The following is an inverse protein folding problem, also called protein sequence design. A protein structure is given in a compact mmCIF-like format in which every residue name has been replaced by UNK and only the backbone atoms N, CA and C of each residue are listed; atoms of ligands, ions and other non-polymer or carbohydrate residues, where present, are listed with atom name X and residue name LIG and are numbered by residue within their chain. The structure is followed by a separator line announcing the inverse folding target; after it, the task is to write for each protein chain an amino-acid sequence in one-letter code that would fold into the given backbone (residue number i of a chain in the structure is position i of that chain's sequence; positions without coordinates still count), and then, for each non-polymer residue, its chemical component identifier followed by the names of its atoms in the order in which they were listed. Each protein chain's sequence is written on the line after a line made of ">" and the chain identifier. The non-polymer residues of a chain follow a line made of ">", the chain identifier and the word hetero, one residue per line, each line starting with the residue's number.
data_IF_613494729198
#
_entry.id   IF_613494729198
#
_cell.length_a   1.000
_cell.length_b   1.000
_cell.length_c   1.000
_cell.angle_alpha   90.00
_cell.angle_beta   90.00
_cell.angle_gamma   90.00
#
_symmetry.space_group_name_H-M   'P 1'
#
loop_
_entity.id
_entity.type
_entity.pdbx_description
1 polymer ?
#
# COMPACT_ATOMS: atom_id res chain seq x y z
N UNK A 1 -12.63 -6.43 2.17
CA UNK A 1 -11.61 -5.20 1.30
C UNK A 1 -11.68 -3.78 2.50
N UNK A 2 -10.41 -4.39 3.45
CA UNK A 2 -10.39 -3.32 4.55
C UNK A 2 -9.18 -2.45 4.23
N UNK A 3 -9.76 -1.18 4.46
CA UNK A 3 -8.81 0.28 3.94
C UNK A 3 -7.66 0.17 4.72
N UNK A 4 -6.72 0.39 3.79
CA UNK A 4 -5.37 1.27 4.65
C UNK A 4 -5.42 2.34 4.86
N UNK A 5 -5.02 2.55 6.32
CA UNK A 5 -5.05 3.89 7.37
C UNK A 5 -3.33 4.06 7.15
N UNK A 6 -3.56 5.11 6.33
CA UNK A 6 -1.61 5.93 6.49
C UNK A 6 -2.43 6.54 7.35
N UNK A 7 -1.33 7.00 8.15
CA UNK A 7 -0.79 8.21 8.68
C UNK A 7 0.12 8.98 8.14
N UNK A 8 -0.22 9.78 7.54
CA UNK A 8 0.98 11.03 6.82
C UNK A 8 1.35 11.59 7.74
N UNK A 9 2.82 11.32 7.89
CA UNK A 9 3.87 12.41 8.23
C UNK A 9 4.24 13.28 7.61
N UNK A 10 4.73 14.44 8.27
CA UNK A 10 4.85 15.96 8.35
C UNK A 10 5.49 15.95 7.02
N UNK A 11 4.37 17.13 6.21
CA UNK A 11 4.60 17.63 5.03
C UNK A 11 5.29 18.97 5.34
N UNK A 12 6.44 18.96 4.49
CA UNK A 12 7.58 20.01 4.55
C UNK A 12 7.30 20.60 3.02
N UNK A 13 5.58 21.80 3.14
CA UNK A 13 5.69 22.50 1.85
C UNK A 13 6.60 23.78 1.98
N UNK A 14 7.51 23.34 1.08
CA UNK A 14 8.36 24.97 1.05
C UNK A 14 7.64 25.49 -0.47
N UNK A 15 6.46 25.88 0.03
CA UNK A 15 5.56 27.23 -0.53
C UNK A 15 6.98 28.16 -0.60
N UNK A 16 7.32 28.56 -1.83
CA UNK A 16 7.69 30.09 -2.22
C UNK A 16 6.24 30.63 -3.21
N UNK A 17 5.19 30.55 -1.87
CA UNK A 17 3.90 31.83 -2.64
C UNK A 17 4.04 32.78 -2.44
N UNK A 18 4.68 33.29 -3.38
CA UNK A 18 4.70 34.91 -2.89
C UNK A 18 3.17 35.59 -3.36
N UNK A 19 2.02 35.70 -2.38
CA UNK A 19 1.00 36.37 -2.61
C UNK A 19 0.74 37.26 -3.28
N UNK A 20 0.31 37.10 -4.83
CA UNK A 20 0.36 38.66 -5.07
C UNK A 20 -0.76 39.56 -4.80
N UNK A 21 -1.36 39.26 -3.66
CA UNK A 21 -2.39 40.34 -3.37
C UNK A 21 -2.07 40.95 -1.42
N UNK A 22 -0.91 40.74 -1.26
CA UNK A 22 -0.12 41.09 -0.19
C UNK A 22 0.37 42.35 0.26
N UNK A 23 0.53 42.84 -1.11
CA UNK A 23 2.02 44.10 -0.52
C UNK A 23 1.43 45.24 -1.55
N UNK A 24 0.12 45.60 -2.20
CA UNK A 24 0.22 46.82 -3.06
C UNK A 24 -1.30 46.81 -2.57
N UNK A 25 -1.72 48.24 -2.31
CA UNK A 25 -2.54 49.41 -2.09
C UNK A 25 -3.58 49.48 -3.68
N UNK A 26 -4.17 48.29 -3.76
CA UNK A 26 -4.37 48.14 -5.30
C UNK A 26 -5.12 49.22 -5.90
N UNK A 27 -4.15 50.06 -6.92
CA UNK A 27 -5.10 50.92 -7.45
C UNK A 27 -5.11 50.01 -8.83
N UNK A 28 -6.43 49.46 -9.16
CA UNK A 28 -7.05 48.83 -9.62
C UNK A 28 -7.43 49.57 -10.65
N UNK A 29 -6.49 49.95 -11.95
CA UNK A 29 -6.58 49.98 -13.39
C UNK A 29 -8.51 49.50 -13.67
N UNK A 30 -9.51 49.64 -13.85
CA UNK A 30 -10.85 49.29 -14.35
C UNK A 30 -10.37 48.67 -15.30
N UNK A 31 -9.69 49.01 -16.28
CA UNK A 31 -9.78 48.19 -17.43
C UNK A 31 -8.69 46.93 -17.37
N UNK A 32 -8.06 46.42 -16.78
CA UNK A 32 -7.23 45.38 -16.61
C UNK A 32 -7.82 43.66 -15.89
N UNK A 33 -7.65 43.38 -17.13
CA UNK A 33 -8.24 41.86 -17.08
C UNK A 33 -7.63 41.09 -15.24
N UNK A 34 -6.67 41.69 -14.90
CA UNK A 34 -5.82 41.33 -13.64
C UNK A 34 -6.34 41.77 -12.65
N UNK A 35 -7.31 42.90 -12.67
CA UNK A 35 -7.37 43.44 -11.57
C UNK A 35 -8.74 42.54 -10.81
N UNK A 36 -9.55 41.93 -12.00
CA UNK A 36 -10.83 41.20 -11.57
C UNK A 36 -10.14 39.86 -10.89
N UNK A 37 -8.89 39.31 -10.65
CA UNK A 37 -8.54 38.20 -9.85
C UNK A 37 -7.70 38.50 -8.51
N UNK A 38 -6.98 39.74 -8.33
CA UNK A 38 -7.01 40.55 -7.19
C UNK A 38 -7.83 40.59 -6.44
N UNK A 39 -8.35 39.72 -5.66
CA UNK A 39 -9.69 39.66 -4.55
C UNK A 39 -9.27 40.02 -3.67
N UNK A 40 -8.85 40.55 -2.43
CA UNK A 40 -8.12 40.69 -0.91
C UNK A 40 -8.74 38.71 -0.44
N UNK A 41 -7.62 38.34 0.46
CA UNK A 41 -8.41 37.06 1.05
C UNK A 41 -9.53 37.21 1.81
N UNK A 42 -10.48 38.59 2.11
CA UNK A 42 -11.65 38.55 2.13
C UNK A 42 -13.18 38.24 1.81
N UNK A 43 -12.53 38.51 0.27
CA UNK A 43 -13.51 38.13 -0.84
C UNK A 43 -13.79 36.66 -1.38
N UNK A 44 -15.00 35.71 -1.29
CA UNK A 44 -14.82 34.70 -1.67
C UNK A 44 -15.36 35.14 -3.74
N UNK A 45 -15.27 36.51 -3.96
CA UNK A 45 -16.08 36.60 -5.44
C UNK A 45 -14.74 36.99 -6.08
N UNK A 46 -14.61 37.08 -7.80
CA UNK A 46 -15.13 35.86 -8.12
C UNK A 46 -14.51 34.52 -6.95
N UNK A 47 -15.67 33.39 -7.44
CA UNK A 47 -15.20 31.86 -6.38
C UNK A 47 -14.06 30.83 -7.09
N UNK A 48 -13.44 31.23 -8.35
CA UNK A 48 -12.91 31.04 -9.27
C UNK A 48 -11.54 31.95 -9.41
N UNK A 49 -10.17 31.79 -9.32
CA UNK A 49 -9.53 32.67 -9.33
C UNK A 49 -8.01 32.22 -9.53
N UNK A 50 -6.75 32.91 -10.21
CA UNK A 50 -5.67 32.15 -10.45
C UNK A 50 -4.29 32.13 -9.29
N UNK A 51 -4.02 30.89 -8.98
CA UNK A 51 -3.60 30.85 -7.58
C UNK A 51 -2.18 31.90 -7.28
N UNK A 52 -1.33 32.14 -8.95
CA UNK A 52 -0.53 33.17 -8.88
C UNK A 52 -1.09 34.45 -10.13
N UNK A 53 -0.51 35.69 -10.28
CA UNK A 53 -0.50 36.52 -11.31
C UNK A 53 0.13 36.18 -12.52
N UNK A 54 1.21 35.76 -12.90
CA UNK A 54 2.20 34.97 -13.95
C UNK A 54 2.32 33.51 -14.01
N UNK A 55 1.44 33.11 -13.49
CA UNK A 55 1.73 31.22 -13.49
C UNK A 55 3.13 31.04 -12.24
N UNK A 56 2.50 29.93 -11.92
CA UNK A 56 4.02 29.63 -11.19
C UNK A 56 4.04 27.92 -11.05
N UNK A 57 4.79 27.70 -10.77
CA UNK A 57 5.60 25.90 -10.69
C UNK A 57 5.87 25.92 -9.12
N UNK A 58 4.95 24.88 -8.47
CA UNK A 58 5.34 24.07 -7.37
C UNK A 58 5.64 23.06 -7.36
N UNK A 59 6.84 23.16 -6.55
CA UNK A 59 7.24 21.84 -5.91
C UNK A 59 7.04 21.15 -4.66
N UNK A 60 6.74 19.67 -4.75
CA UNK A 60 6.43 19.25 -3.46
C UNK A 60 7.05 18.07 -3.38
N UNK A 61 7.53 17.45 -1.98
CA UNK A 61 8.24 16.92 -1.54
C UNK A 61 7.83 16.56 0.13
N UNK A 62 7.21 15.25 -0.08
CA UNK A 62 6.51 14.68 1.02
C UNK A 62 7.53 13.23 1.82
N UNK A 63 7.59 12.78 2.98
CA UNK A 63 8.16 11.95 3.49
C UNK A 63 7.08 11.06 3.85
N UNK A 64 7.03 9.92 3.55
CA UNK A 64 6.14 8.60 4.53
C UNK A 64 6.40 7.74 5.23
N UNK A 65 5.57 7.48 5.67
CA UNK A 65 6.13 6.58 7.17
C UNK A 65 4.29 5.64 7.13
N UNK A 66 4.16 4.68 6.28
CA UNK A 66 3.42 4.01 6.29
C UNK A 66 3.46 2.40 7.03
N UNK A 67 1.87 1.49 7.40
CA UNK A 67 1.85 0.57 7.45
C UNK A 67 1.30 -0.40 6.58
N UNK A 68 1.77 -1.39 5.85
CA UNK A 68 1.22 -1.65 5.24
C UNK A 68 0.82 -3.23 5.06
N UNK A 69 -0.46 -3.29 5.15
CA UNK A 69 -1.58 -4.90 5.80
C UNK A 69 -2.01 -5.13 4.30
N UNK A 70 -1.96 -6.38 4.11
CA UNK A 70 -2.94 -6.98 3.04
C UNK A 70 -3.79 -8.55 3.80
N UNK A 71 -4.88 -8.56 3.53
CA UNK A 71 -5.90 -9.45 3.69
C UNK A 71 -4.91 -10.87 3.14
N UNK A 72 -5.63 -12.05 3.65
CA UNK A 72 -5.39 -13.44 2.80
C UNK A 72 -3.77 -13.57 2.65
N UNK A 73 -3.37 -13.03 3.98
CA UNK A 73 -1.37 -13.50 3.83
C UNK A 73 -1.55 -14.97 5.23
N UNK A 74 -2.14 -15.26 5.44
CA UNK A 74 -2.41 -16.31 6.33
C UNK A 74 -1.20 -17.17 5.92
N UNK A 75 -0.13 -17.18 6.92
CA UNK A 75 0.75 -18.28 6.23
C UNK A 75 1.07 -19.66 7.36
N UNK A 76 0.50 -19.74 8.14
CA UNK A 76 0.53 -21.05 9.18
C UNK A 76 -0.60 -21.07 9.54
N UNK A 77 -1.49 -22.33 10.20
CA UNK A 77 -2.45 -22.39 11.36
C UNK A 77 -1.45 -23.04 12.53
N UNK A 78 -1.69 -22.78 13.79
CA UNK A 78 -1.44 -22.85 14.91
C UNK A 78 -2.64 -24.10 15.35
N UNK A 79 -1.87 -25.22 15.64
CA UNK A 79 -3.66 -26.05 15.88
C UNK A 79 -2.67 -26.84 17.45
N UNK A 80 -3.78 -26.53 18.23
CA UNK A 80 -4.13 -27.24 19.88
C UNK A 80 -3.55 -28.42 19.56
N UNK A 81 -3.78 -29.37 18.69
CA UNK A 81 -3.64 -30.80 18.83
C UNK A 81 -2.73 -31.68 19.14
N UNK A 82 -2.32 -32.51 20.04
CA UNK A 82 -1.22 -32.80 20.55
C UNK A 82 -0.97 -34.15 20.17
N UNK A 83 0.47 -33.97 19.36
CA UNK A 83 1.28 -35.54 18.93
C UNK A 83 2.18 -36.25 19.87
N UNK A 84 1.58 -36.94 20.29
CA UNK A 84 2.41 -37.55 21.38
C UNK A 84 3.98 -38.51 20.61
N UNK A 85 5.13 -37.99 21.01
CA UNK A 85 6.30 -38.46 20.45
C UNK A 85 6.18 -40.38 21.20
N UNK A 86 5.93 -41.16 19.72
CA UNK A 86 5.76 -42.64 20.14
C UNK A 86 4.46 -43.15 20.06
N UNK A 87 3.24 -42.56 19.75
CA UNK A 87 2.11 -42.59 19.41
C UNK A 87 1.71 -42.56 17.85
N UNK A 88 2.35 -43.62 17.19
CA UNK A 88 1.59 -43.39 15.69
C UNK A 88 0.21 -44.72 15.88
N UNK A 89 -0.80 -44.50 16.59
CA UNK A 89 -1.92 -45.16 15.84
C UNK A 89 -2.71 -44.57 15.35
N UNK A 90 -3.97 -44.82 14.59
CA UNK A 90 -4.79 -44.72 14.20
C UNK A 90 -5.56 -43.16 14.24
N UNK A 91 -5.78 -43.51 15.98
CA UNK A 91 -6.55 -42.16 16.13
C UNK A 91 -5.39 -40.61 16.42
N UNK A 92 -4.31 -40.84 16.32
CA UNK A 92 -3.70 -39.31 16.11
C UNK A 92 -3.94 -38.88 14.87
N UNK A 93 -3.95 -39.89 13.56
CA UNK A 93 -4.67 -39.24 12.35
C UNK A 93 -5.91 -38.47 12.08
N UNK A 94 -6.68 -39.21 12.66
CA UNK A 94 -8.42 -38.21 12.99
C UNK A 94 -7.95 -37.03 13.60
N UNK A 95 -7.21 -37.21 14.64
CA UNK A 95 -7.28 -35.69 15.85
C UNK A 95 -6.40 -34.75 14.87
N UNK A 96 -5.55 -34.61 13.81
CA UNK A 96 -4.64 -33.94 13.17
C UNK A 96 -5.29 -33.33 11.97
N UNK A 97 -6.22 -34.13 11.39
CA UNK A 97 -7.19 -33.43 10.68
C UNK A 97 -8.04 -32.61 11.02
N UNK A 98 -8.70 -32.64 12.46
CA UNK A 98 -9.26 -31.49 13.01
C UNK A 98 -8.61 -30.54 13.54
N UNK A 99 -9.22 -29.11 13.50
CA UNK A 99 -8.60 -27.91 13.68
C UNK A 99 -9.05 -27.82 14.87
N UNK A 100 -8.90 -28.06 16.24
CA UNK A 100 -9.39 -27.69 17.67
C UNK A 100 -8.81 -26.48 17.71
N UNK A 101 -9.66 -25.04 18.10
CA UNK A 101 -8.86 -24.22 18.88
C UNK A 101 -7.95 -23.99 17.61
N UNK A 102 -8.16 -23.76 16.58
CA UNK A 102 -6.99 -23.73 15.71
C UNK A 102 -6.95 -22.04 15.19
N UNK A 103 -5.25 -21.50 15.53
CA UNK A 103 -5.61 -19.88 14.71
C UNK A 103 -4.97 -19.68 14.00
N UNK A 104 -5.55 -18.84 12.80
CA UNK A 104 -4.48 -18.12 11.43
C UNK A 104 -3.46 -17.43 11.71
N UNK A 105 -2.43 -17.78 11.74
CA UNK A 105 -1.19 -17.17 11.66
C UNK A 105 -0.98 -16.10 10.36
N UNK A 106 -0.78 -14.44 10.74
CA UNK A 106 -0.41 -13.39 10.12
C UNK A 106 1.11 -12.50 9.58
N UNK A 107 1.36 -12.42 8.59
CA UNK A 107 3.45 -11.92 8.87
C UNK A 107 2.96 -10.20 9.29
N UNK A 108 3.28 -10.34 10.56
CA UNK A 108 3.59 -8.74 11.54
C UNK A 108 4.00 -8.13 10.17
N UNK A 109 2.56 -6.79 10.31
CA UNK A 109 3.15 -5.59 9.03
C UNK A 109 3.87 -4.82 9.92
N UNK A 110 5.06 -4.38 8.94
CA UNK A 110 6.43 -3.39 9.38
C UNK A 110 5.69 -1.91 9.19
N UNK A 111 6.10 -0.67 9.92
CA UNK A 111 6.16 0.45 9.36
C UNK A 111 7.46 0.45 8.28
N UNK A 112 7.01 1.05 7.10
CA UNK A 112 7.94 1.44 5.74
C UNK A 112 8.09 2.70 5.84
N UNK A 113 9.18 3.27 4.86
CA UNK A 113 9.74 4.88 4.96
C UNK A 113 9.02 4.86 3.11
N UNK A 114 8.41 5.99 2.40
CA UNK A 114 8.50 5.63 1.59
C UNK A 114 8.74 7.43 1.19
N UNK A 115 8.26 8.33 0.10
CA UNK A 115 8.26 9.55 -0.43
C UNK A 115 7.28 9.63 -1.66
N UNK A 116 6.87 10.79 -1.94
CA UNK A 116 6.09 11.44 -2.64
C UNK A 116 6.58 12.78 -3.52
N UNK A 117 7.22 13.10 -4.09
CA UNK A 117 7.55 14.16 -4.90
C UNK A 117 6.58 14.56 -5.71
N UNK A 118 6.35 15.35 -6.03
CA UNK A 118 5.41 16.71 -7.19
C UNK A 118 5.89 17.45 -7.70
N UNK A 119 5.26 18.12 -9.08
CA UNK A 119 5.77 19.56 -9.69
C UNK A 119 4.34 19.71 -10.11
N UNK A 120 3.70 20.56 -9.93
CA UNK A 120 2.58 21.61 -10.52
C UNK A 120 2.65 22.66 -11.16
N UNK A 121 1.83 23.16 -12.05
CA UNK A 121 2.06 24.64 -13.15
C UNK A 121 0.76 25.09 -12.56
N UNK A 122 0.52 25.72 -11.97
CA UNK A 122 -0.47 26.80 -11.61
C UNK A 122 -0.50 27.85 -13.18
N UNK A 123 -1.80 28.19 -13.66
CA UNK A 123 -2.13 28.60 -14.80
C UNK A 123 -2.69 29.81 -14.74
N UNK A 124 -1.88 31.19 -14.84
CA UNK A 124 -2.95 32.33 -14.71
C UNK A 124 -4.46 32.32 -15.24
N UNK A 125 -4.85 31.19 -15.55
CA UNK A 125 -6.32 31.12 -16.04
C UNK A 125 -7.42 30.90 -14.75
N UNK A 126 -8.19 31.34 -14.24
CA UNK A 126 -9.89 30.75 -14.09
C UNK A 126 -9.02 29.35 -12.60
N UNK A 127 -7.78 29.39 -12.07
CA UNK A 127 -7.56 28.95 -10.81
C UNK A 127 -6.95 27.49 -11.58
N UNK A 128 -6.65 27.11 -12.41
CA UNK A 128 -6.63 25.78 -13.33
C UNK A 128 -4.87 25.08 -13.07
N UNK A 129 -4.87 24.09 -12.92
CA UNK A 129 -3.16 23.46 -12.47
C UNK A 129 -3.11 22.57 -12.81
N UNK A 130 -2.35 21.92 -13.58
CA UNK A 130 -1.76 20.51 -14.22
C UNK A 130 -0.54 20.24 -13.60
N UNK A 131 -0.86 19.02 -13.04
CA UNK A 131 0.41 18.02 -12.05
C UNK A 131 0.96 17.20 -12.51
N UNK A 132 2.02 16.71 -12.13
CA UNK A 132 2.43 15.22 -11.95
C UNK A 132 2.80 15.28 -10.43
N UNK A 133 2.46 13.93 -9.98
CA UNK A 133 3.09 13.21 -8.59
C UNK A 133 3.81 11.73 -8.80
N UNK A 134 4.57 11.75 -8.34
CA UNK A 134 5.28 10.25 -8.70
C UNK A 134 5.17 9.50 -6.58
N UNK A 135 4.76 8.90 -6.41
CA UNK A 135 4.52 8.07 -4.88
C UNK A 135 5.39 6.82 -5.08
N UNK A 136 6.28 6.74 -4.18
CA UNK A 136 7.02 5.43 -3.88
C UNK A 136 7.59 4.75 -2.57
N UNK A 137 6.85 3.83 -2.06
CA UNK A 137 6.67 3.10 -0.66
C UNK A 137 7.14 1.76 -0.86
N UNK A 138 8.01 1.55 -0.15
CA UNK A 138 7.86 0.01 0.54
C UNK A 138 7.52 -0.48 1.69
N UNK A 139 6.39 -1.65 1.20
CA UNK A 139 6.17 -1.87 2.64
C UNK A 139 6.65 -3.54 2.94
N UNK A 140 6.77 -4.12 4.05
CA UNK A 140 7.00 -5.51 4.10
C UNK A 140 6.58 -5.81 5.76
N UNK A 141 6.29 -7.16 6.31
CA UNK A 141 5.62 -7.83 7.31
C UNK A 141 6.81 -8.90 7.34
N UNK A 142 6.87 -9.57 8.62
CA UNK A 142 7.26 -10.85 8.56
C UNK A 142 6.97 -11.64 9.93
N UNK A 143 6.80 -12.39 10.34
CA UNK A 143 6.72 -13.72 11.45
C UNK A 143 7.20 -14.89 11.21
N UNK A 144 7.68 -15.34 12.32
CA UNK A 144 8.64 -16.45 12.74
C UNK A 144 7.36 -17.38 14.39
N UNK A 145 7.15 -18.44 13.70
CA UNK A 145 6.93 -19.23 14.88
C UNK A 145 7.28 -20.37 14.65
N UNK A 146 7.40 -20.81 15.96
CA UNK A 146 8.08 -22.52 16.26
C UNK A 146 7.27 -23.13 17.25
N UNK A 147 6.89 -24.49 16.50
CA UNK A 147 5.99 -25.39 17.62
C UNK A 147 6.92 -25.73 18.92
N UNK A 148 5.69 -25.20 19.78
CA UNK A 148 7.20 -25.70 21.26
C UNK A 148 7.65 -27.64 21.54
N UNK A 149 8.49 -27.63 21.95
CA UNK A 149 8.95 -29.10 22.38
C UNK A 149 7.97 -30.13 23.18
N UNK A 150 6.92 -29.33 24.09
CA UNK A 150 5.95 -29.23 24.59
C UNK A 150 5.07 -30.56 23.49
N UNK A 151 5.25 -30.69 22.08
CA UNK A 151 4.31 -31.51 21.84
C UNK A 151 2.91 -31.54 21.91
N UNK A 152 2.54 -29.81 21.94
CA UNK A 152 0.92 -29.67 22.64
C UNK A 152 0.53 -28.54 21.30
N UNK A 153 0.79 -28.68 20.27
CA UNK A 153 0.91 -27.51 19.00
C UNK A 153 1.63 -28.37 17.58
N UNK A 154 0.19 -27.93 16.57
CA UNK A 154 1.17 -28.82 15.72
C UNK A 154 0.66 -27.37 14.51
N UNK A 155 1.68 -27.28 13.77
CA UNK A 155 2.02 -25.97 12.44
C UNK A 155 1.31 -26.44 11.22
N UNK A 156 0.31 -26.25 10.50
CA UNK A 156 0.13 -26.60 9.43
C UNK A 156 0.46 -25.43 7.85
N UNK A 157 1.65 -25.22 7.54
CA UNK A 157 1.63 -24.49 6.37
C UNK A 157 0.83 -24.22 5.30
N UNK A 158 0.19 -23.30 5.21
CA UNK A 158 -0.70 -22.70 4.07
C UNK A 158 0.09 -22.91 2.84
N UNK A 159 -0.08 -22.28 1.81
CA UNK A 159 0.56 -22.13 0.84
C UNK A 159 1.51 -23.21 0.08
N UNK A 160 1.18 -24.50 0.79
CA UNK A 160 2.26 -25.33 -0.04
C UNK A 160 1.79 -25.99 -1.03
N UNK A 161 1.48 -26.47 -1.76
CA UNK A 161 0.99 -26.84 -2.82
C UNK A 161 1.33 -29.13 -2.59
N UNK A 162 2.90 -28.81 -2.02
CA UNK A 162 3.40 -30.21 -1.87
C UNK A 162 2.84 -30.82 -0.87
N UNK A 163 2.47 -32.28 -1.09
CA UNK A 163 2.09 -33.33 0.11
C UNK A 163 3.17 -33.87 -0.09
N UNK A 164 3.72 -34.82 0.74
CA UNK A 164 4.97 -35.68 0.58
C UNK A 164 4.18 -37.13 1.05
N UNK A 165 3.00 -37.45 0.39
CA UNK A 165 1.85 -39.13 0.77
C UNK A 165 1.21 -39.11 1.00
N UNK A 166 0.27 -39.92 0.55
CA UNK A 166 -0.87 -40.84 0.95
C UNK A 166 -1.32 -40.94 2.83
N UNK A 167 -0.37 -40.85 3.84
CA UNK A 167 -0.01 -41.46 4.78
C UNK A 167 -0.47 -40.46 6.05
N UNK A 168 -0.11 -39.36 5.51
CA UNK A 168 0.33 -38.18 6.64
C UNK A 168 -0.25 -37.27 6.80
N UNK A 169 -0.60 -36.87 8.23
CA UNK A 169 -0.69 -35.62 8.33
C UNK A 169 0.07 -35.00 8.30
N UNK A 170 -0.05 -33.90 7.21
CA UNK A 170 1.32 -32.70 7.13
C UNK A 170 1.45 -31.76 8.10
N UNK A 171 2.12 -31.74 9.12
CA UNK A 171 2.82 -30.42 10.08
C UNK A 171 4.54 -29.82 9.79
N UNK A 172 4.26 -28.91 10.18
CA UNK A 172 5.58 -28.52 10.37
C UNK A 172 6.27 -27.97 11.94
N UNK A 173 7.53 -27.82 12.07
CA UNK A 173 7.83 -27.42 13.62
C UNK A 173 8.12 -26.11 13.73
N UNK A 174 8.78 -25.48 12.47
CA UNK A 174 9.19 -24.04 12.30
C UNK A 174 8.54 -23.36 10.73
N UNK A 175 7.93 -22.59 11.25
CA UNK A 175 7.40 -21.43 9.86
C UNK A 175 7.88 -20.27 9.82
N UNK A 176 8.72 -19.56 8.92
CA UNK A 176 8.38 -18.22 8.82
C UNK A 176 8.41 -17.32 7.48
N UNK A 177 7.85 -16.51 7.68
CA UNK A 177 6.70 -15.87 6.51
C UNK A 177 7.60 -14.32 6.33
N UNK A 178 7.60 -14.15 5.28
CA UNK A 178 8.85 -12.75 4.59
C UNK A 178 7.94 -12.40 3.25
N UNK A 179 7.23 -10.92 3.54
CA UNK A 179 6.43 -10.37 2.61
C UNK A 179 7.15 -9.11 2.27
N UNK A 180 7.22 -8.43 1.31
CA UNK A 180 8.01 -7.56 0.40
C UNK A 180 7.29 -6.85 -0.29
N UNK A 181 6.60 -5.55 -0.57
CA UNK A 181 5.93 -4.62 -1.63
C UNK A 181 6.54 -3.69 -1.66
N UNK A 182 6.93 -3.32 -3.40
CA UNK A 182 7.26 -1.94 -3.24
C UNK A 182 5.90 -1.52 -4.22
N UNK A 183 5.51 -0.19 -3.94
CA UNK A 183 4.58 0.34 -4.81
C UNK A 183 5.41 1.96 -5.40
N UNK A 184 4.63 1.18 -6.65
CA UNK A 184 5.07 2.80 -7.15
C UNK A 184 4.04 3.80 -8.13
N UNK A 185 3.46 4.58 -7.67
CA UNK A 185 2.35 5.48 -8.83
C UNK A 185 2.47 6.56 -9.23
N UNK A 186 2.46 7.13 -10.66
CA UNK A 186 2.82 7.94 -10.98
C UNK A 186 1.17 8.74 -11.43
N UNK A 187 0.70 9.71 -10.87
CA UNK A 187 -0.42 10.48 -11.15
C UNK A 187 0.35 11.55 -11.83
N UNK A 188 -0.99 11.51 -13.28
CA UNK A 188 -0.92 13.16 -13.64
C UNK A 188 -2.27 14.00 -13.97
N UNK A 189 -2.11 14.78 -13.23
CA UNK A 189 -3.85 15.35 -12.63
C UNK A 189 -3.80 16.93 -13.05
N UNK A 190 -5.15 16.79 -13.45
CA UNK A 190 -5.99 18.54 -14.11
C UNK A 190 -6.56 19.35 -13.24
N UNK A 191 -6.13 20.07 -12.33
CA UNK A 191 -7.30 20.28 -11.26
C UNK A 191 -7.40 21.66 -11.38
N UNK A 192 -8.55 22.24 -10.63
CA UNK A 192 -9.55 23.56 -10.64
C UNK A 192 -9.52 23.62 -8.97
N UNK A 193 -9.34 25.02 -8.54
CA UNK A 193 -9.57 25.73 -7.19
C UNK A 193 -10.38 26.63 -6.92
N UNK A 194 -11.48 26.30 -6.39
CA UNK A 194 -12.53 26.89 -5.79
C UNK A 194 -13.23 27.24 -4.63
N UNK A 195 -13.08 28.54 -4.49
CA UNK A 195 -13.40 29.49 -2.67
C UNK A 195 -14.66 29.68 -2.60
N UNK A 196 -15.47 28.42 -1.53
CA UNK A 196 -16.61 28.13 -1.74
C UNK A 196 -16.72 29.40 -0.25
N UNK A 197 -15.95 29.12 0.38
CA UNK A 197 -16.03 30.56 1.17
C UNK A 197 -14.34 30.97 1.62
N UNK A 198 -14.39 32.33 2.37
CA UNK A 198 -13.17 32.65 2.89
C UNK A 198 -12.61 31.75 3.83
N UNK A 199 -12.87 30.46 4.64
CA UNK A 199 -12.48 29.86 4.74
C UNK A 199 -12.41 28.22 4.55
N UNK A 200 -13.04 28.25 2.94
CA UNK A 200 -12.83 26.31 2.69
C UNK A 200 -12.71 26.66 1.32
N UNK A 201 -12.03 26.00 0.84
CA UNK A 201 -11.37 25.84 -0.71
C UNK A 201 -11.80 24.23 -1.33
N UNK A 202 -11.92 24.30 -2.62
CA UNK A 202 -12.34 23.07 -2.67
C UNK A 202 -11.61 23.29 -3.96
N UNK A 203 -10.55 21.50 -4.08
CA UNK A 203 -10.06 21.41 -5.67
C UNK A 203 -10.53 20.45 -6.36
N UNK A 204 -11.41 20.43 -7.47
CA UNK A 204 -11.65 18.61 -7.90
C UNK A 204 -10.74 19.02 -8.83
N UNK A 205 -9.84 16.99 -9.07
CA UNK A 205 -9.67 16.83 -10.25
C UNK A 205 -9.93 15.66 -10.81
N UNK A 206 -9.26 15.86 -11.84
CA UNK A 206 -9.39 14.76 -12.65
C UNK A 206 -7.83 14.16 -13.55
N UNK A 207 -7.80 12.89 -13.81
CA UNK A 207 -6.48 12.57 -14.43
C UNK A 207 -6.04 11.07 -14.45
N UNK A 208 -4.96 10.62 -14.67
CA UNK A 208 -4.23 9.53 -15.09
C UNK A 208 -3.45 8.94 -13.83
N UNK A 209 -3.64 7.78 -13.58
CA UNK A 209 -2.51 6.87 -12.82
C UNK A 209 -1.97 5.73 -13.41
N UNK A 210 -0.42 5.48 -13.35
CA UNK A 210 0.19 4.44 -13.70
C UNK A 210 0.40 3.89 -12.90
N UNK A 211 0.37 2.82 -12.63
CA UNK A 211 0.45 1.88 -10.97
C UNK A 211 1.52 1.15 -11.57
N UNK A 212 2.62 0.52 -10.56
CA UNK A 212 3.21 -0.52 -10.59
C UNK A 212 3.90 -1.39 -9.26
N UNK A 213 3.20 -2.29 -8.61
CA UNK A 213 3.00 -3.08 -7.21
C UNK A 213 3.40 -4.27 -7.75
N UNK A 214 4.84 -4.53 -6.97
CA UNK A 214 5.74 -5.29 -6.90
C UNK A 214 5.88 -6.06 -5.90
N UNK A 215 4.92 -7.54 -5.56
CA UNK A 215 5.36 -8.13 -4.27
C UNK A 215 5.92 -9.46 -4.32
N UNK A 216 6.49 -9.87 -3.38
CA UNK A 216 7.62 -10.87 -2.73
C UNK A 216 6.60 -11.47 -1.41
N UNK A 217 6.55 -12.48 -1.66
CA UNK A 217 6.16 -14.03 -0.31
C UNK A 217 6.86 -14.78 -0.28
N UNK A 218 7.67 -15.27 0.48
CA UNK A 218 8.51 -16.27 0.86
C UNK A 218 8.39 -16.62 2.04
N UNK A 219 7.89 -18.04 1.93
CA UNK A 219 7.80 -19.10 3.36
C UNK A 219 8.90 -20.29 3.43
N UNK A 220 9.34 -20.03 4.37
CA UNK A 220 10.08 -21.16 5.06
C UNK A 220 9.70 -22.12 5.74
N UNK A 221 9.57 -23.87 5.43
CA UNK A 221 8.72 -24.45 6.74
C UNK A 221 10.09 -25.50 6.71
N UNK A 222 10.12 -26.05 8.35
CA UNK A 222 11.00 -26.79 9.08
C UNK A 222 10.81 -27.87 9.99
N UNK A 223 11.41 -28.93 9.88
CA UNK A 223 10.93 -30.04 10.53
C UNK A 223 9.24 -30.66 10.36
N UNK A 224 8.89 -31.76 11.31
CA UNK A 224 7.79 -32.06 10.98
C UNK A 224 7.81 -33.49 10.18
N UNK A 225 6.22 -33.36 9.42
CA UNK A 225 6.06 -34.41 8.23
C UNK A 225 5.22 -33.95 7.00
N UNK A 226 5.80 -32.40 7.24
CA UNK A 226 5.04 -31.90 5.92
C UNK A 226 6.40 -32.35 4.41
N UNK A 227 7.52 -31.96 4.77
CA UNK A 227 8.16 -32.57 3.52
C UNK A 227 9.13 -33.72 4.25
N UNK A 228 8.81 -35.10 3.30
CA UNK A 228 8.94 -36.19 3.65
C UNK A 228 10.59 -36.17 4.71
N UNK A 229 10.63 -36.64 6.00
CA UNK A 229 11.41 -37.05 6.68
C UNK A 229 13.14 -36.07 6.71
N UNK A 230 13.12 -35.17 7.19
CA UNK A 230 14.17 -34.24 7.17
C UNK A 230 14.47 -33.39 6.42
N UNK A 231 13.77 -33.11 5.80
CA UNK A 231 13.78 -31.68 4.77
C UNK A 231 13.30 -30.20 5.05
N UNK A 232 13.75 -29.63 4.59
CA UNK A 232 13.22 -28.14 4.76
C UNK A 232 12.77 -27.71 3.19
N UNK A 233 10.80 -26.95 3.67
CA UNK A 233 10.47 -26.49 2.11
C UNK A 233 10.52 -24.81 2.11
N UNK A 234 10.21 -24.21 0.81
CA UNK A 234 10.51 -23.27 0.12
C UNK A 234 9.52 -22.85 -0.18
N UNK A 235 8.61 -21.47 -0.38
CA UNK A 235 7.75 -21.35 -0.79
C UNK A 235 8.13 -19.91 -1.59
N UNK A 236 7.93 -19.75 -2.92
CA UNK A 236 8.55 -18.33 -3.10
C UNK A 236 7.19 -18.24 -4.07
N UNK A 237 6.38 -17.28 -4.11
CA UNK A 237 5.32 -16.35 -3.91
C UNK A 237 5.72 -15.04 -4.70
N UNK A 238 5.82 -15.08 -6.18
CA UNK A 238 5.24 -13.41 -6.63
C UNK A 238 4.23 -12.89 -7.17
N UNK A 239 3.81 -11.30 -7.21
CA UNK A 239 2.84 -11.42 -7.92
C UNK A 239 2.94 -9.51 -8.28
N UNK A 240 3.14 -9.36 -9.63
CA UNK A 240 3.31 -7.98 -9.99
C UNK A 240 2.68 -7.23 -10.94
N UNK A 241 2.22 -6.20 -10.76
CA UNK A 241 0.80 -5.48 -11.04
C UNK A 241 1.37 -4.32 -11.99
N UNK A 242 0.83 -3.88 -13.07
CA UNK A 242 1.45 -2.94 -13.75
C UNK A 242 0.59 -2.72 -14.42
N UNK A 243 -0.11 -1.57 -14.26
CA UNK A 243 -1.65 -0.91 -14.88
C UNK A 243 -1.52 0.81 -15.46
N UNK A 244 -2.55 1.09 -15.80
CA UNK A 244 -2.84 2.65 -16.34
C UNK A 244 -4.35 2.92 -16.04
N UNK A 245 -5.11 3.85 -15.80
CA UNK A 245 -6.28 4.47 -15.20
C UNK A 245 -6.89 5.48 -15.13
N UNK A 246 -7.99 5.79 -14.74
CA UNK A 246 -8.76 7.24 -14.77
C UNK A 246 -8.84 7.08 -13.39
N UNK A 247 -8.31 8.47 -12.35
CA UNK A 247 -8.28 8.87 -11.42
C UNK A 247 -9.12 10.44 -11.32
N UNK A 248 -9.95 10.54 -10.27
CA UNK A 248 -10.77 11.69 -10.05
C UNK A 248 -10.84 11.48 -8.63
N UNK A 249 -11.09 12.81 -8.16
CA UNK A 249 -11.48 13.36 -6.59
C UNK A 249 -11.40 15.02 -6.47
N UNK A 250 -10.85 15.45 -4.64
CA UNK A 250 -10.82 16.41 -4.42
C UNK A 250 -10.13 16.61 -3.31
N UNK A 251 -9.55 17.86 -3.15
CA UNK A 251 -8.81 18.50 -1.75
C UNK A 251 -9.46 19.45 -1.49
N UNK A 252 -9.45 19.42 -0.21
CA UNK A 252 -10.47 20.64 0.64
C UNK A 252 -8.89 21.30 1.55
N UNK A 253 -9.12 22.62 2.14
CA UNK A 253 -8.64 22.94 3.21
C UNK A 253 -9.69 23.82 3.26
N UNK A 254 -9.47 23.60 4.73
CA UNK A 254 -10.62 24.63 5.64
C UNK A 254 -9.57 25.44 6.71
N UNK A 255 -9.16 26.54 6.53
CA UNK A 255 -8.63 27.77 7.03
C UNK A 255 -9.25 28.41 8.52
N UNK A 256 -8.45 27.85 9.61
CA UNK A 256 -8.78 27.86 10.75
C UNK A 256 -8.40 29.21 11.13
N UNK A 257 -7.66 29.82 11.02
CA UNK A 257 -6.89 31.45 11.13
C UNK A 257 -5.82 31.32 12.00
N UNK A 258 -5.36 32.47 11.66
CA UNK A 258 -3.77 32.57 12.58
C UNK A 258 -2.81 31.06 11.94
N UNK A 259 -2.92 31.03 10.44
CA UNK A 259 -2.18 30.62 9.71
C UNK A 259 -2.21 28.83 9.95
N UNK A 260 -3.07 28.55 10.90
CA UNK A 260 -3.33 26.94 10.71
C UNK A 260 -4.74 26.69 9.80
N UNK A 261 -4.93 25.55 9.29
CA UNK A 261 -5.58 24.93 7.95
C UNK A 261 -5.91 23.50 8.50
N UNK A 262 -6.94 22.63 8.06
CA UNK A 262 -6.88 21.67 8.06
C UNK A 262 -7.08 21.19 6.60
N UNK A 263 -6.62 20.22 6.10
CA UNK A 263 -6.43 19.34 4.67
C UNK A 263 -7.70 18.36 4.66
N UNK A 264 -8.11 17.53 3.93
CA UNK A 264 -8.29 16.54 3.39
C UNK A 264 -8.79 16.44 2.19
N UNK A 265 -8.45 15.50 1.62
CA UNK A 265 -8.05 15.10 -0.01
C UNK A 265 -8.51 13.44 0.01
N UNK A 266 -9.59 13.68 -0.86
CA UNK A 266 -9.71 12.21 -1.34
C UNK A 266 -9.97 12.04 -3.03
N UNK A 267 -9.74 10.88 -3.29
CA UNK A 267 -9.51 10.71 -4.58
C UNK A 267 -9.91 8.70 -5.17
N UNK A 268 -10.26 8.55 -5.89
CA UNK A 268 -10.75 7.13 -6.60
C UNK A 268 -10.48 7.18 -7.80
N UNK A 269 -9.42 5.89 -8.19
CA UNK A 269 -8.83 5.33 -9.66
C UNK A 269 -9.09 3.99 -9.58
N UNK A 270 -9.26 3.93 -10.71
CA UNK A 270 -9.58 2.63 -11.92
C UNK A 270 -8.73 2.23 -12.59
N UNK A 271 -7.82 1.32 -12.18
CA UNK A 271 -6.82 0.53 -12.92
C UNK A 271 -6.45 -0.14 -13.44
N UNK A 272 -6.71 -0.31 -14.76
CA UNK A 272 -6.82 -1.76 -15.48
C UNK A 272 -5.43 -2.27 -16.03
N UNK A 273 -4.58 -3.14 -15.50
CA UNK A 273 -3.46 -3.84 -15.87
C UNK A 273 -3.58 -5.19 -15.97
N UNK A 274 -1.77 -5.58 -16.28
CA UNK A 274 -1.58 -6.97 -16.07
C UNK A 274 -1.06 -7.36 -14.39
N UNK A 275 -1.69 -8.55 -14.16
CA UNK A 275 -1.03 -9.06 -13.26
C UNK A 275 -0.06 -10.39 -14.14
N UNK A 276 1.31 -10.82 -13.02
CA UNK A 276 1.85 -11.32 -13.10
C UNK A 276 2.74 -12.54 -12.06
N UNK A 277 1.49 -13.29 -12.20
CA UNK A 277 1.70 -14.32 -10.74
C UNK A 277 2.63 -15.54 -10.78
N UNK A 278 3.88 -15.94 -9.84
CA UNK A 278 4.65 -17.06 -9.68
C UNK A 278 4.41 -17.58 -8.59
N UNK A 279 5.19 -19.01 -8.16
CA UNK A 279 4.74 -19.87 -7.70
C UNK A 279 5.40 -20.55 -7.78
N UNK A 280 7.02 -21.01 -7.56
CA UNK A 280 7.75 -21.88 -6.85
C UNK A 280 7.68 -22.37 -5.51
N UNK A 281 7.89 -23.68 -5.48
CA UNK A 281 8.41 -24.51 -4.47
C UNK A 281 9.52 -25.29 -4.69
N UNK A 282 10.08 -25.18 -3.25
CA UNK A 282 11.70 -26.12 -3.15
C UNK A 282 11.64 -26.80 -2.13
N UNK A 283 12.06 -28.63 -1.86
CA UNK A 283 12.55 -29.28 -1.21
C UNK A 283 13.73 -28.98 -0.73
N UNK A 284 14.91 -28.74 -0.01
CA UNK A 284 15.77 -28.98 0.35
C UNK A 284 16.08 -30.23 1.50
N UNK A 285 16.90 -31.21 0.91
CA UNK A 285 17.72 -32.60 1.60
C UNK A 285 18.37 -32.41 2.58
N UNK A 286 18.20 -31.98 3.99
CA UNK A 286 19.29 -31.78 5.24
C UNK A 286 20.51 -33.30 5.46
N UNK A 287 20.02 -34.10 5.00
CA UNK A 287 21.19 -35.23 4.67
C UNK A 287 21.83 -35.09 3.84
N UNK A 288 23.60 -35.95 3.62
CA UNK A 288 23.73 -35.31 2.81
C UNK A 288 23.62 -36.34 1.79
N UNK A 289 23.80 -36.23 0.51
CA UNK A 289 24.32 -35.03 0.07
C UNK A 289 23.08 -33.94 -0.18
N UNK A 290 23.20 -32.70 0.28
CA UNK A 290 22.26 -31.55 0.07
C UNK A 290 22.11 -31.49 -0.91
N UNK A 291 20.74 -31.77 -1.59
CA UNK A 291 20.39 -31.27 -2.97
C UNK A 291 18.84 -30.19 -2.56
N UNK A 292 19.05 -29.64 -3.62
CA UNK A 292 17.78 -28.89 -3.28
C UNK A 292 16.99 -28.87 -4.97
N UNK A 293 15.85 -29.41 -4.98
CA UNK A 293 14.94 -29.50 -5.78
C UNK A 293 13.84 -29.17 -5.76
N UNK A 294 13.58 -28.73 -7.09
CA UNK A 294 12.54 -27.60 -7.18
C UNK A 294 11.03 -28.72 -7.61
N UNK A 295 9.98 -28.61 -6.57
CA UNK A 295 8.94 -29.54 -6.70
C UNK A 295 7.74 -28.84 -7.38
N UNK A 296 7.53 -27.63 -7.22
CA UNK A 296 6.80 -26.67 -8.19
C UNK A 296 6.96 -25.76 -9.11
N UNK A 297 6.33 -25.23 -10.04
CA UNK A 297 6.79 -24.01 -10.74
C UNK A 297 5.82 -23.89 -11.81
N UNK A 298 4.55 -22.60 -11.08
CA UNK A 298 3.84 -22.20 -11.71
C UNK A 298 3.21 -20.58 -11.93
N UNK A 299 3.55 -20.49 -13.05
CA UNK A 299 3.13 -19.28 -13.63
C UNK A 299 1.46 -18.77 -14.59
N UNK A 300 1.14 -17.35 -14.02
CA UNK A 300 0.16 -17.32 -14.49
C UNK A 300 0.06 -15.34 -14.99
N UNK A 301 -0.33 -15.18 -15.90
CA UNK A 301 -0.77 -13.85 -16.40
C UNK A 301 -2.36 -13.48 -17.02
N UNK A 302 -2.58 -12.77 -15.92
CA UNK A 302 -4.27 -11.85 -16.66
C UNK A 302 -3.79 -10.74 -16.36
N UNK A 303 -4.93 -10.02 -16.71
CA UNK A 303 -5.81 -8.69 -16.92
C UNK A 303 -6.85 -8.58 -15.83
N UNK A 304 -6.99 -7.52 -15.35
CA UNK A 304 -7.84 -6.49 -14.47
C UNK A 304 -7.74 -5.54 -14.16
N UNK A 305 -9.03 -4.90 -13.26
CA UNK A 305 -9.27 -3.91 -13.12
C UNK A 305 -9.12 -3.69 -11.31
N UNK A 306 -8.32 -3.09 -11.09
CA UNK A 306 -8.00 -2.18 -9.56
C UNK A 306 -8.20 -0.99 -9.14
N UNK A 307 -9.35 -1.07 -8.19
CA UNK A 307 -9.95 -0.11 -7.45
C UNK A 307 -8.80 0.69 -6.60
N UNK A 308 -8.29 1.75 -6.30
CA UNK A 308 -7.73 1.98 -5.68
C UNK A 308 -8.67 3.40 -4.90
N UNK A 309 -8.55 3.48 -3.68
CA UNK A 309 -8.84 4.84 -2.95
C UNK A 309 -8.11 5.73 -2.05
N UNK A 310 -7.61 7.09 -2.59
CA UNK A 310 -6.74 7.42 -1.74
C UNK A 310 -7.60 8.12 -0.60
N UNK A 311 -7.52 8.56 0.71
CA UNK A 311 -7.93 9.37 1.71
C UNK A 311 -6.61 10.13 2.37
N UNK A 312 -6.23 11.10 2.57
CA UNK A 312 -5.61 11.88 3.33
C UNK A 312 -6.44 13.22 4.04
N UNK A 313 -6.17 13.14 5.51
CA UNK A 313 -6.22 14.17 6.22
C UNK A 313 -5.19 14.43 7.19
N UNK A 314 -5.10 15.70 7.61
CA UNK A 314 -4.33 16.23 8.19
C UNK A 314 -4.18 17.71 8.66
N UNK A 315 -3.53 18.47 9.00
CA UNK A 315 -3.63 19.64 9.48
C UNK A 315 -1.72 20.69 9.31
N UNK A 316 -1.99 21.72 8.19
CA UNK A 316 -1.23 22.32 7.80
C UNK A 316 -0.84 23.60 8.92
N UNK A 317 0.43 24.21 8.71
CA UNK A 317 0.77 25.41 9.38
C UNK A 317 1.97 26.70 8.58
#
# INVERSE_FOLDING_TARGET
>A
MKTLLALTGITSALCAAETCCESAPAVCYPDSPLCAYCVGPDSVNPSVRPLSCDGSWLVTLEGLYWNSHQDGMEFAIDNSVFVRKGDIPAVVFEQLNNLIDAEYLNPHAKWGFGFKAGLTYNSTHDGWDIGVTWTWYQGRASSHIEAETDDNHTLIPLWSAYQASNISILWARDIEAHWSMRLNLADVELGREFWVSKYLTLRPHVGIRFASIDQDYTLWHKGGLWTLFLNNGEVNMRNDFHGVGGRGGFNTIWKLGKGVSFFGNTALSLVYGRFNVKHDEWNTRIRAPQTKTRILEADDHFRATRAMTDLALGMQW
#
